data_IF_084384646673
#
_entry.id   IF_084384646673
#
_cell.length_a   1.000
_cell.length_b   1.000
_cell.length_c   1.000
_cell.angle_alpha   90.00
_cell.angle_beta   90.00
_cell.angle_gamma   90.00
#
_symmetry.space_group_name_H-M   'P 1'
#
loop_
_entity.id
_entity.type
_entity.pdbx_description
1 polymer ?
#
# COMPACT_ATOMS: atom_id res chain seq x y z
N UNK A 1 14.39 6.18 -1.16
CA UNK A 1 12.60 7.03 -1.18
C UNK A 1 11.83 6.63 -0.79
N UNK A 2 10.94 7.42 -0.23
CA UNK A 2 9.92 7.15 0.33
C UNK A 2 8.47 6.17 -0.80
N UNK A 3 7.73 5.43 -0.59
CA UNK A 3 7.21 4.49 -1.34
C UNK A 3 5.50 5.47 -1.45
N UNK A 4 5.57 6.31 -0.24
CA UNK A 4 4.18 6.85 -0.63
C UNK A 4 4.24 8.20 -1.08
N UNK A 5 5.53 8.60 -1.42
CA UNK A 5 5.70 9.97 -2.07
C UNK A 5 5.87 9.39 -3.80
N UNK A 6 6.38 8.06 -3.97
CA UNK A 6 7.29 7.51 -5.27
C UNK A 6 5.83 7.50 -5.67
N UNK A 7 4.67 6.88 -5.15
CA UNK A 7 3.50 6.61 -6.04
C UNK A 7 2.52 7.53 -6.03
N UNK A 8 2.67 8.84 -5.44
CA UNK A 8 1.96 10.08 -5.13
C UNK A 8 2.41 10.63 -6.68
N UNK A 9 3.70 10.80 -6.62
CA UNK A 9 4.42 11.44 -7.89
C UNK A 9 3.86 10.62 -9.12
N UNK A 10 4.15 9.48 -9.22
CA UNK A 10 3.74 8.51 -10.26
C UNK A 10 2.28 9.04 -10.61
N UNK A 11 1.30 8.56 -9.89
CA UNK A 11 0.14 8.86 -10.38
C UNK A 11 -0.41 10.09 -10.43
N UNK A 12 0.31 10.93 -10.56
CA UNK A 12 0.15 12.47 -11.00
C UNK A 12 0.76 12.78 -12.20
N UNK A 13 1.49 11.88 -12.92
CA UNK A 13 2.50 11.67 -14.33
C UNK A 13 1.33 11.21 -15.34
N UNK A 14 0.40 11.60 -15.57
CA UNK A 14 -0.54 11.13 -16.97
C UNK A 14 0.50 10.72 -18.04
N UNK A 15 1.70 11.57 -18.74
CA UNK A 15 2.59 11.01 -19.43
C UNK A 15 3.20 9.85 -19.27
N UNK A 16 4.08 9.84 -18.40
CA UNK A 16 4.16 8.52 -17.87
C UNK A 16 3.86 7.40 -17.35
N UNK A 17 2.14 7.17 -17.15
CA UNK A 17 1.62 6.09 -16.91
C UNK A 17 0.81 6.02 -18.43
N UNK A 18 0.63 6.95 -19.14
CA UNK A 18 0.32 6.64 -20.61
C UNK A 18 1.43 5.89 -21.60
N UNK A 19 2.29 6.39 -21.82
CA UNK A 19 3.38 5.77 -21.76
C UNK A 19 3.80 4.36 -21.55
N UNK A 20 3.87 4.39 -20.41
CA UNK A 20 4.43 2.39 -19.57
C UNK A 20 3.01 1.65 -20.32
N UNK A 21 2.07 2.29 -20.28
CA UNK A 21 0.47 0.93 -19.87
C UNK A 21 0.76 0.95 -22.12
N UNK A 22 0.92 1.74 -22.18
CA UNK A 22 0.24 1.68 -23.61
C UNK A 22 0.06 0.39 -24.63
N UNK A 23 1.21 -0.43 -24.14
CA UNK A 23 1.36 -1.61 -24.75
C UNK A 23 0.17 -2.72 -24.65
N UNK A 24 0.06 -2.66 -22.41
CA UNK A 24 -0.89 -2.94 -21.83
C UNK A 24 -2.42 -3.05 -21.92
N UNK A 25 -2.62 -1.79 -22.71
CA UNK A 25 -4.05 -1.11 -22.41
C UNK A 25 -4.80 -1.86 -24.08
N UNK A 26 -3.25 -2.44 -25.17
CA UNK A 26 -4.06 -2.84 -26.48
C UNK A 26 -4.70 -3.93 -26.19
N UNK A 27 -3.51 -4.87 -25.28
CA UNK A 27 -3.71 -6.84 -25.28
C UNK A 27 -4.88 -6.64 -24.02
N UNK A 28 -5.19 -5.99 -22.75
CA UNK A 28 -5.72 -6.78 -21.47
C UNK A 28 -6.98 -5.67 -21.58
N UNK A 29 -8.06 -6.36 -22.04
CA UNK A 29 -9.55 -5.36 -21.87
C UNK A 29 -9.63 -4.83 -20.15
N UNK A 30 -9.20 -5.22 -18.96
CA UNK A 30 -9.28 -4.89 -17.85
C UNK A 30 -8.29 -3.83 -17.59
N UNK A 31 -7.44 -3.53 -17.80
CA UNK A 31 -6.68 -2.37 -17.60
C UNK A 31 -6.77 -1.28 -18.86
N UNK A 32 -7.59 -1.41 -19.79
CA UNK A 32 -7.87 -0.72 -20.94
C UNK A 32 -8.79 0.20 -20.42
N UNK A 33 -9.99 -0.49 -19.38
CA UNK A 33 -11.15 0.20 -18.94
C UNK A 33 -10.59 1.10 -17.75
N UNK A 34 -9.90 0.68 -17.28
CA UNK A 34 -9.42 1.77 -15.60
C UNK A 34 -8.60 2.40 -16.60
N UNK A 35 -8.33 2.60 -17.76
CA UNK A 35 -7.50 3.67 -17.92
C UNK A 35 -8.15 4.61 -18.96
N UNK A 36 -8.71 4.05 -19.38
CA UNK A 36 -10.33 4.78 -19.87
C UNK A 36 -10.92 5.98 -18.76
N UNK A 37 -11.12 5.13 -18.13
CA UNK A 37 -11.73 6.48 -16.44
C UNK A 37 -11.20 7.33 -16.20
N UNK A 38 -9.58 6.83 -16.19
CA UNK A 38 -8.36 7.92 -15.66
C UNK A 38 -8.27 8.90 -17.00
N UNK A 39 -8.40 8.75 -18.11
CA UNK A 39 -8.60 9.35 -19.21
C UNK A 39 -9.89 10.66 -19.12
N UNK A 40 -10.98 10.11 -19.44
CA UNK A 40 -12.57 10.88 -18.65
C UNK A 40 -12.39 11.55 -17.37
N UNK A 41 -11.66 11.12 -16.21
CA UNK A 41 -11.55 11.92 -15.32
C UNK A 41 -10.60 13.61 -15.56
N UNK A 42 -9.12 13.48 -16.30
CA UNK A 42 -8.55 14.10 -16.98
C UNK A 42 -9.13 15.54 -17.71
N UNK A 43 -9.94 14.60 -18.51
CA UNK A 43 -11.01 15.66 -19.88
C UNK A 43 -11.74 16.23 -19.55
N UNK A 44 -12.83 15.81 -18.22
CA UNK A 44 -13.31 16.80 -17.36
C UNK A 44 -12.61 17.71 -16.41
N UNK A 45 -11.68 17.43 -16.09
CA UNK A 45 -11.06 18.28 -14.65
C UNK A 45 -10.92 17.72 -13.77
N UNK A 46 -10.43 17.44 -12.78
CA UNK A 46 -10.01 16.93 -11.84
C UNK A 46 -10.48 17.72 -10.95
N UNK A 47 -11.99 17.37 -10.30
CA UNK A 47 -12.87 17.97 -9.34
C UNK A 47 -12.48 17.98 -8.23
N UNK A 48 -11.75 16.83 -7.03
CA UNK A 48 -11.24 16.72 -5.84
C UNK A 48 -9.38 16.64 -6.06
N UNK A 49 -8.91 17.53 -5.14
CA UNK A 49 -7.65 17.71 -4.99
C UNK A 49 -6.99 17.02 -3.77
N UNK A 50 -7.67 16.45 -3.17
CA UNK A 50 -7.28 15.79 -1.74
C UNK A 50 -7.46 14.01 -1.98
N UNK A 51 -6.08 13.71 -1.53
CA UNK A 51 -5.95 12.25 -2.31
C UNK A 51 -5.25 11.58 -0.98
N UNK A 52 -5.96 9.70 -0.82
CA UNK A 52 -5.61 9.66 0.19
C UNK A 52 -5.45 7.91 -0.34
N UNK A 53 -3.93 7.49 0.30
CA UNK A 53 -3.52 6.60 -0.36
C UNK A 53 -3.21 5.49 0.82
N UNK A 54 -4.11 4.07 0.47
CA UNK A 54 -3.64 3.33 1.69
C UNK A 54 -2.59 2.43 1.13
N UNK A 55 -1.11 2.62 1.41
CA UNK A 55 -0.74 1.48 0.62
C UNK A 55 -0.11 0.42 1.33
N UNK A 56 0.73 -0.67 0.65
CA UNK A 56 1.42 -1.97 1.37
C UNK A 56 2.51 -2.23 0.24
N UNK A 57 3.69 -1.84 0.62
CA UNK A 57 4.38 -2.49 0.10
C UNK A 57 5.09 -3.67 0.79
N UNK A 58 5.68 -5.04 -0.59
CA UNK A 58 5.55 -6.49 -0.01
C UNK A 58 7.11 -6.88 -0.14
N UNK A 59 7.68 -7.62 0.48
CA UNK A 59 9.01 -7.67 0.37
C UNK A 59 9.22 -9.12 0.46
N UNK A 60 10.35 -10.15 0.14
CA UNK A 60 10.77 -11.14 0.54
C UNK A 60 12.91 -10.91 0.51
N UNK A 61 12.82 -12.35 1.16
CA UNK A 61 14.37 -12.68 1.46
C UNK A 61 15.08 -12.91 -0.23
N UNK A 62 15.81 -12.68 -1.25
CA UNK A 62 16.74 -13.27 -1.36
C UNK A 62 17.99 -13.74 -0.91
N UNK A 63 18.55 -14.94 -0.97
CA UNK A 63 19.56 -15.33 -0.22
C UNK A 63 20.50 -15.77 -1.57
N UNK A 64 21.53 -15.24 -1.90
CA UNK A 64 22.26 -15.23 -3.22
C UNK A 64 23.26 -16.09 -2.77
N UNK A 65 24.62 -16.53 -4.16
CA UNK A 65 24.69 -17.51 -4.23
C UNK A 65 26.12 -17.25 -2.88
N UNK A 66 26.96 -16.31 -2.57
CA UNK A 66 27.58 -16.33 -1.80
C UNK A 66 27.18 -15.88 -0.65
N UNK A 67 26.10 -16.20 0.00
CA UNK A 67 25.54 -16.98 1.64
C UNK A 67 24.76 -15.45 1.77
N UNK A 68 25.23 -14.15 1.10
CA UNK A 68 24.52 -13.04 1.75
C UNK A 68 23.13 -12.92 1.83
N UNK A 69 22.24 -12.28 2.58
CA UNK A 69 20.81 -12.33 2.16
C UNK A 69 20.64 -10.62 1.85
N UNK A 70 19.42 -10.04 0.77
CA UNK A 70 19.28 -9.01 0.55
C UNK A 70 17.43 -8.62 0.49
N UNK A 71 17.34 -8.03 0.86
CA UNK A 71 15.32 -7.57 1.16
C UNK A 71 14.99 -7.52 -0.41
N UNK A 72 14.22 -7.84 -1.32
CA UNK A 72 13.63 -7.66 -2.74
C UNK A 72 12.25 -7.49 -2.28
N UNK A 73 11.97 -6.16 -3.11
CA UNK A 73 10.12 -5.70 -3.59
C UNK A 73 9.49 -6.95 -4.03
N UNK A 74 8.70 -7.17 -3.79
CA UNK A 74 7.66 -8.10 -4.50
C UNK A 74 7.00 -7.25 -5.55
N UNK A 75 5.77 -6.81 -4.93
CA UNK A 75 4.68 -5.27 -5.15
C UNK A 75 4.70 -4.65 -4.04
N UNK A 76 3.82 -3.49 -4.70
CA UNK A 76 3.26 -2.21 -4.15
C UNK A 76 1.90 -2.11 -4.82
N UNK A 77 0.80 -3.00 -3.49
CA UNK A 77 -0.55 -2.32 -3.60
C UNK A 77 -0.57 -0.86 -3.16
N UNK A 78 -1.24 -0.77 -4.11
CA UNK A 78 -2.14 0.90 -4.08
C UNK A 78 -3.87 0.75 -3.80
N UNK A 79 -3.98 -0.22 -4.08
CA UNK A 79 -5.56 -0.87 -3.96
C UNK A 79 -6.16 -1.88 -3.34
N UNK A 80 -7.27 -1.77 -2.28
CA UNK A 80 -7.85 -2.35 -1.43
C UNK A 80 -6.56 -3.22 -0.76
N UNK A 81 -5.52 -2.90 -0.04
CA UNK A 81 -4.38 -3.76 0.02
C UNK A 81 -4.88 -4.40 2.05
N UNK A 82 -5.20 -4.98 1.56
CA UNK A 82 -6.12 -6.43 2.90
C UNK A 82 -5.14 -6.28 4.78
N UNK A 83 -5.72 -7.42 5.68
CA UNK A 83 -4.84 -7.30 6.53
C UNK A 83 -4.46 -6.04 7.91
N UNK A 84 -4.84 -5.11 7.39
CA UNK A 84 -4.64 -3.74 8.39
C UNK A 84 -5.51 -4.09 10.04
N UNK A 85 -6.63 -4.69 9.57
CA UNK A 85 -7.28 -5.11 10.88
C UNK A 85 -6.63 -6.34 11.45
N UNK A 86 -6.25 -7.38 10.61
CA UNK A 86 -5.80 -8.43 10.94
C UNK A 86 -4.52 -8.16 11.69
N UNK A 87 -3.93 -7.85 11.10
CA UNK A 87 -2.28 -7.91 11.65
C UNK A 87 -1.80 -6.94 12.46
N UNK A 88 -3.38 -5.86 13.08
CA UNK A 88 -3.03 -5.58 14.39
C UNK A 88 -3.54 -6.14 15.98
N UNK A 89 -3.76 -7.62 15.04
CA UNK A 89 -4.10 -8.42 16.26
C UNK A 89 -3.32 -9.90 15.92
N UNK A 90 -2.72 -10.22 14.86
CA UNK A 90 -1.86 -11.18 15.03
C UNK A 90 -0.42 -11.17 16.11
N UNK A 91 0.21 -10.40 16.35
CA UNK A 91 1.15 -10.13 17.34
C UNK A 91 0.91 -10.37 18.98
N UNK A 92 -0.40 -10.06 19.42
CA UNK A 92 -1.29 -10.49 20.51
C UNK A 92 -1.35 -12.41 20.69
N UNK A 93 -1.50 -12.41 19.36
CA UNK A 93 -1.98 -14.41 18.91
C UNK A 93 -0.37 -14.51 19.61
N UNK A 94 0.60 -14.70 18.34
CA UNK A 94 1.73 -14.73 18.74
C UNK A 94 2.47 -14.28 20.37
N UNK A 95 1.85 -13.90 20.83
CA UNK A 95 2.82 -13.33 22.01
C UNK A 95 2.22 -14.71 22.71
N UNK A 96 0.85 -15.26 22.67
CA UNK A 96 -0.30 -15.68 23.70
C UNK A 96 0.61 -17.04 23.38
N UNK A 97 1.09 -17.30 22.23
CA UNK A 97 1.03 -19.14 21.71
C UNK A 97 2.66 -19.09 22.32
N UNK A 98 3.68 -18.44 22.20
CA UNK A 98 5.26 -18.17 22.83
C UNK A 98 4.72 -18.13 24.69
N UNK A 99 3.90 -17.86 24.95
CA UNK A 99 3.92 -17.49 26.47
C UNK A 99 3.38 -19.00 26.92
N UNK A 100 2.64 -19.86 26.16
CA UNK A 100 1.79 -20.87 26.31
C UNK A 100 2.74 -22.07 26.46
N UNK A 101 3.99 -22.24 25.38
CA UNK A 101 5.35 -22.75 25.18
C UNK A 101 6.15 -22.33 26.34
N UNK A 102 5.97 -21.24 27.31
CA UNK A 102 7.22 -21.39 28.22
C UNK A 102 8.09 -20.63 27.34
N UNK A 103 7.94 -19.79 25.89
CA UNK A 103 9.20 -19.18 24.85
C UNK A 103 9.07 -17.67 25.30
N UNK A 104 9.02 -16.92 26.89
CA UNK A 104 8.99 -16.08 26.98
C UNK A 104 10.05 -15.06 26.68
N UNK A 105 11.12 -15.13 26.28
CA UNK A 105 11.97 -14.47 25.78
C UNK A 105 11.55 -13.97 24.25
N UNK A 106 10.93 -15.06 23.34
CA UNK A 106 11.12 -15.05 21.79
C UNK A 106 9.11 -14.18 21.79
N UNK A 107 8.76 -14.23 23.06
CA UNK A 107 7.31 -13.44 23.44
C UNK A 107 7.63 -11.98 23.09
N UNK A 108 8.96 -12.05 23.81
CA UNK A 108 9.32 -10.45 24.13
C UNK A 108 10.10 -9.68 22.87
N UNK A 109 10.24 -10.63 21.98
CA UNK A 109 10.82 -10.15 20.95
C UNK A 109 9.78 -9.70 19.68
N UNK A 110 8.27 -9.94 19.88
CA UNK A 110 7.68 -9.78 18.66
C UNK A 110 6.98 -7.75 18.87
N UNK A 111 7.36 -7.59 17.67
CA UNK A 111 7.17 -6.35 17.62
C UNK A 111 5.77 -6.05 17.95
N UNK A 112 5.05 -4.75 18.75
CA UNK A 112 3.79 -4.30 18.59
C UNK A 112 2.96 -3.57 16.85
N UNK A 113 2.10 -4.19 16.45
CA UNK A 113 1.81 -3.87 15.23
C UNK A 113 0.05 -3.37 15.57
N UNK A 114 0.32 -1.98 14.77
CA UNK A 114 -1.08 -1.37 14.98
C UNK A 114 -1.37 -0.38 13.71
N UNK A 115 -1.41 -1.11 12.58
CA UNK A 115 -1.64 -0.66 10.97
C UNK A 115 -3.20 -0.40 11.27
N UNK A 116 -3.99 -0.85 11.83
CA UNK A 116 -5.39 -0.61 11.27
C UNK A 116 -6.03 0.90 12.29
N UNK A 117 -5.17 1.33 13.19
CA UNK A 117 -4.80 2.66 13.87
C UNK A 117 -5.25 4.09 12.91
N UNK A 118 -3.86 3.44 12.53
CA UNK A 118 -2.67 4.19 11.08
C UNK A 118 -3.79 4.83 10.13
N UNK A 119 -4.29 3.46 9.27
CA UNK A 119 -5.47 3.47 8.28
C UNK A 119 -6.91 4.40 8.63
N UNK A 120 -6.93 4.10 9.81
CA UNK A 120 -8.41 4.80 10.31
C UNK A 120 -8.04 6.35 10.73
N UNK A 121 -6.75 6.52 11.11
CA UNK A 121 -6.99 7.92 11.44
C UNK A 121 -6.41 8.50 9.91
N UNK A 122 -5.98 7.73 8.78
CA UNK A 122 -5.65 8.37 7.33
C UNK A 122 -7.46 8.70 6.94
N UNK A 123 -7.71 7.49 7.27
CA UNK A 123 -9.01 7.96 6.75
C UNK A 123 -10.34 9.51 7.23
N UNK A 124 -10.13 8.89 8.93
CA UNK A 124 -10.75 10.37 8.96
C UNK A 124 -10.66 11.33 8.93
N UNK A 125 -8.94 11.81 8.74
CA UNK A 125 -8.31 13.37 7.83
C UNK A 125 -8.74 13.27 6.88
N UNK A 126 -8.94 12.40 5.70
CA UNK A 126 -9.28 12.83 4.43
C UNK A 126 -11.00 12.97 4.54
N UNK A 127 -11.43 12.45 5.61
CA UNK A 127 -12.72 12.91 5.72
C UNK A 127 -13.09 14.56 5.97
N UNK A 128 -12.27 15.01 7.19
CA UNK A 128 -11.94 16.59 7.71
C UNK A 128 -11.78 17.36 6.50
N UNK A 129 -10.49 16.61 5.61
CA UNK A 129 -10.11 17.53 5.02
C UNK A 129 -11.10 17.90 3.84
N UNK A 130 -11.87 16.82 3.24
CA UNK A 130 -13.35 17.03 2.03
C UNK A 130 -14.46 17.90 2.38
N UNK A 131 -14.50 17.86 3.93
CA UNK A 131 -15.63 18.24 4.67
C UNK A 131 -15.26 20.37 5.26
N UNK A 132 -13.88 20.21 4.95
CA UNK A 132 -13.24 21.53 5.13
C UNK A 132 -13.81 22.80 3.98
N UNK A 133 -14.32 23.89 4.18
CA UNK A 133 -14.33 25.02 3.44
C UNK A 133 -12.87 25.33 2.64
N UNK A 134 -12.94 25.52 1.45
CA UNK A 134 -10.88 25.60 0.69
C UNK A 134 -10.98 27.10 0.91
#
# INVERSE_FOLDING_TARGET
MDFNMLVDAVSQNAAFLEQTLSSTIKRDNFTARLFDIHKQVLKEGIAQTVFLGLNRSDYMFQRNADGSTALKQIEINTISASFGGLASRTPAVHRHVFNVLSKTKEAAKILSNNPSKGLALGIAKAWELYGSAK
#
